data_IF_168292419418
#
_entry.id   IF_168292419418
#
_cell.length_a   1.000
_cell.length_b   1.000
_cell.length_c   1.000
_cell.angle_alpha   90.00
_cell.angle_beta   90.00
_cell.angle_gamma   90.00
#
_symmetry.space_group_name_H-M   'P 1'
#
loop_
_entity.id
_entity.type
_entity.pdbx_description
1 polymer ?
#
# COMPACT_ATOMS: atom_id res chain seq x y z
N UNK A 1 24.46 -6.43 -31.80
CA UNK A 1 23.86 -5.13 -32.32
C UNK A 1 22.70 -4.81 -31.05
N UNK A 2 22.35 -3.18 -30.68
CA UNK A 2 22.10 -2.81 -29.72
C UNK A 2 21.36 -3.47 -28.76
N UNK A 3 20.83 -3.10 -27.33
CA UNK A 3 19.83 -3.35 -26.29
C UNK A 3 18.72 -2.97 -26.38
N UNK A 4 17.69 -3.58 -27.13
CA UNK A 4 16.09 -2.45 -26.85
C UNK A 4 16.04 -3.28 -25.91
N UNK A 5 15.37 -2.02 -24.56
CA UNK A 5 15.12 -2.23 -23.24
C UNK A 5 14.13 -1.82 -23.55
N UNK A 6 12.69 -2.19 -23.43
CA UNK A 6 11.31 -2.11 -24.08
C UNK A 6 10.79 -1.63 -22.33
N UNK A 7 10.48 0.09 -22.36
CA UNK A 7 10.03 0.92 -21.80
C UNK A 7 8.81 0.23 -21.21
N UNK A 8 8.21 -0.13 -19.92
CA UNK A 8 7.69 -0.88 -19.28
C UNK A 8 6.37 0.63 -18.97
N UNK A 9 5.65 0.98 -19.93
CA UNK A 9 4.58 1.76 -19.21
C UNK A 9 3.34 1.83 -18.58
N UNK A 10 3.59 1.73 -16.96
CA UNK A 10 2.71 1.93 -15.60
C UNK A 10 1.26 2.35 -15.83
N UNK A 11 0.29 1.75 -16.41
CA UNK A 11 -0.90 1.99 -16.53
C UNK A 11 -1.92 1.81 -14.89
N UNK A 12 -1.60 3.39 -14.58
CA UNK A 12 -2.32 3.63 -13.25
C UNK A 12 -3.79 3.72 -12.93
N UNK A 13 -4.46 2.36 -12.75
CA UNK A 13 -5.98 1.97 -12.52
C UNK A 13 -6.08 2.90 -11.31
N UNK A 14 -6.54 4.24 -11.76
CA UNK A 14 -7.07 5.08 -10.62
C UNK A 14 -8.35 5.23 -10.54
N UNK A 15 -9.13 3.85 -9.70
CA UNK A 15 -10.45 4.05 -9.20
C UNK A 15 -10.28 3.79 -7.18
N UNK A 16 -10.65 4.72 -7.03
CA UNK A 16 -11.67 4.60 -5.46
C UNK A 16 -11.50 6.05 -5.07
N UNK A 17 -12.33 6.94 -4.80
CA UNK A 17 -12.87 7.97 -4.38
C UNK A 17 -12.48 8.31 -3.32
N UNK A 18 -12.41 9.98 -2.89
CA UNK A 18 -11.75 10.07 -1.47
C UNK A 18 -13.17 10.31 -0.58
N UNK A 19 -13.02 9.55 0.49
CA UNK A 19 -14.00 9.76 1.57
C UNK A 19 -12.29 10.27 2.48
N UNK A 20 -12.57 11.31 3.23
CA UNK A 20 -11.21 11.16 4.27
C UNK A 20 -12.05 10.90 5.27
N UNK A 21 -11.27 9.38 5.76
CA UNK A 21 -11.49 8.90 7.06
C UNK A 21 -10.62 9.27 8.22
N UNK A 22 -11.04 9.27 9.54
CA UNK A 22 -10.00 9.44 10.36
C UNK A 22 -9.01 8.20 10.78
N UNK A 23 -7.90 8.64 10.48
CA UNK A 23 -6.96 7.45 10.74
C UNK A 23 -7.54 6.42 11.96
N UNK A 24 -8.49 6.76 12.61
CA UNK A 24 -8.43 5.42 13.82
C UNK A 24 -9.32 4.67 13.65
N UNK A 25 -10.15 4.17 12.70
CA UNK A 25 -11.30 3.42 12.33
C UNK A 25 -10.58 2.73 10.76
N UNK A 26 -10.91 1.39 11.02
CA UNK A 26 -10.26 0.76 10.33
C UNK A 26 -11.24 0.81 8.99
N UNK A 27 -10.56 0.78 7.81
CA UNK A 27 -11.23 1.12 6.28
C UNK A 27 -10.83 -0.09 5.58
N UNK A 28 -12.31 -0.64 4.94
CA UNK A 28 -11.66 -1.94 3.70
C UNK A 28 -11.06 -1.88 2.29
N UNK A 29 -10.33 -2.65 2.06
CA UNK A 29 -9.69 -2.38 0.68
C UNK A 29 -9.50 -3.84 0.47
N UNK A 30 -9.62 -3.48 -1.30
CA UNK A 30 -9.62 -4.86 -2.07
C UNK A 30 -8.80 -3.90 -3.54
N UNK A 31 -7.63 -4.70 -3.65
CA UNK A 31 -6.77 -4.42 -4.48
C UNK A 31 -6.32 -5.10 -5.28
N UNK A 32 -5.74 -4.75 -6.57
CA UNK A 32 -4.90 -5.70 -8.13
C UNK A 32 -3.63 -5.01 -7.44
N UNK A 33 -3.30 -5.34 -7.31
CA UNK A 33 -1.46 -5.28 -7.07
C UNK A 33 -0.83 -5.66 -8.28
N UNK A 34 -0.49 -5.18 -9.34
CA UNK A 34 -0.02 -5.20 -10.38
C UNK A 34 1.41 -5.90 -10.79
N UNK A 35 2.10 -6.69 -11.63
CA UNK A 35 2.77 -7.69 -12.19
C UNK A 35 3.83 -6.75 -12.25
N UNK A 36 5.58 -7.73 -12.10
CA UNK A 36 6.63 -7.26 -12.46
C UNK A 36 6.89 -5.78 -11.32
N UNK A 37 7.16 -5.74 -10.15
CA UNK A 37 7.72 -4.62 -9.54
C UNK A 37 6.31 -3.82 -9.41
N UNK A 38 5.08 -3.80 -9.87
CA UNK A 38 4.14 -3.09 -9.92
C UNK A 38 3.81 -2.87 -8.37
N UNK A 39 2.88 -1.55 -8.64
CA UNK A 39 2.62 -1.14 -7.14
C UNK A 39 1.10 -0.08 -7.24
N UNK A 40 0.77 -0.12 -5.88
CA UNK A 40 -0.64 0.15 -5.97
C UNK A 40 -1.07 1.02 -4.89
N UNK A 41 -1.91 2.13 -4.43
CA UNK A 41 -1.57 2.39 -3.27
C UNK A 41 -3.72 2.29 -3.07
N UNK A 42 -3.97 2.42 -1.38
CA UNK A 42 -5.19 2.37 -1.19
C UNK A 42 -6.05 3.77 -0.96
N UNK A 43 -7.51 4.32 -0.42
CA UNK A 43 -7.31 5.49 -0.21
C UNK A 43 -6.41 6.12 0.50
N UNK A 44 -6.66 7.40 0.62
CA UNK A 44 -6.31 8.06 2.17
C UNK A 44 -7.21 8.11 3.11
N UNK A 45 -6.48 8.03 4.53
CA UNK A 45 -6.59 8.26 5.66
C UNK A 45 -5.81 9.57 5.95
N UNK A 46 -6.87 10.38 6.67
CA UNK A 46 -6.02 11.90 7.81
C UNK A 46 -5.47 10.91 9.04
N UNK A 47 -3.77 11.24 8.77
CA UNK A 47 -3.07 10.65 10.08
C UNK A 47 -3.79 11.30 11.22
N UNK A 48 -4.20 10.10 12.29
CA UNK A 48 -4.75 10.68 13.99
C UNK A 48 -3.22 11.28 14.37
N UNK A 49 -2.50 10.27 14.83
CA UNK A 49 -1.80 10.07 15.88
C UNK A 49 -0.13 10.07 15.13
N UNK A 50 0.65 11.32 15.05
CA UNK A 50 2.26 11.30 14.32
C UNK A 50 2.34 10.08 15.55
N UNK A 51 3.57 9.56 14.68
CA UNK A 51 4.82 8.53 15.26
C UNK A 51 4.08 7.37 15.33
N UNK A 52 2.79 6.89 15.22
CA UNK A 52 2.06 6.09 15.32
C UNK A 52 2.33 4.79 14.27
N UNK A 53 2.64 3.43 14.07
CA UNK A 53 2.30 2.31 13.07
C UNK A 53 0.67 2.46 12.55
N UNK A 54 0.81 2.40 10.95
CA UNK A 54 0.07 2.07 10.43
C UNK A 54 -0.56 1.03 10.93
N UNK A 55 -1.51 0.42 11.38
CA UNK A 55 -2.36 -1.32 11.18
C UNK A 55 -2.67 -1.42 9.57
N UNK A 56 -2.20 -2.86 9.27
CA UNK A 56 -3.10 -2.97 7.70
C UNK A 56 -3.77 -4.60 8.51
N UNK A 57 -4.92 -5.18 8.25
CA UNK A 57 -5.11 -6.23 8.21
C UNK A 57 -5.13 -7.22 6.70
N UNK A 58 -4.83 -8.17 6.95
CA UNK A 58 -5.20 -9.11 5.30
C UNK A 58 -5.66 -10.18 5.55
N UNK A 59 -6.92 -10.31 4.74
CA UNK A 59 -7.66 -11.10 5.16
C UNK A 59 -7.82 -11.99 3.54
N UNK A 60 -7.24 -11.15 2.40
CA UNK A 60 -6.96 -12.38 1.39
C UNK A 60 -5.96 -11.98 0.60
N UNK A 61 -4.86 -12.59 0.33
CA UNK A 61 -4.00 -12.37 -0.39
C UNK A 61 -3.08 -13.64 -1.31
N UNK A 62 -3.12 -13.52 -2.57
CA UNK A 62 -3.20 -14.28 -4.05
C UNK A 62 -1.37 -14.60 -4.01
N UNK A 63 -0.58 -13.57 -4.16
CA UNK A 63 1.19 -13.88 -3.88
C UNK A 63 1.50 -12.63 -2.91
N UNK A 64 3.00 -12.67 -2.32
CA UNK A 64 3.92 -12.20 -1.53
C UNK A 64 3.64 -11.13 -2.16
N UNK A 65 3.53 -9.90 -1.54
CA UNK A 65 3.70 -8.53 -1.63
C UNK A 65 4.64 -8.06 -0.74
N UNK A 66 5.12 -6.83 -0.91
CA UNK A 66 5.75 -6.12 0.48
C UNK A 66 4.59 -4.78 0.33
N UNK A 67 4.17 -4.26 1.47
CA UNK A 67 3.45 -3.14 1.96
C UNK A 67 4.06 -2.32 2.76
N UNK A 68 4.09 -0.43 2.53
CA UNK A 68 4.29 0.39 4.17
C UNK A 68 3.46 1.43 3.80
N UNK A 69 3.37 2.04 5.03
CA UNK A 69 2.76 3.57 5.45
C UNK A 69 3.48 4.62 4.22
N UNK A 70 2.36 4.88 3.81
CA UNK A 70 3.02 6.36 2.68
C UNK A 70 2.53 7.25 2.92
N UNK A 71 2.93 8.68 2.49
CA UNK A 71 2.72 9.71 2.63
C UNK A 71 3.50 10.63 1.94
N UNK A 72 2.99 11.80 0.73
CA UNK A 72 3.34 12.35 -0.26
C UNK A 72 4.58 13.19 0.36
N UNK A 73 4.28 14.02 1.82
CA UNK A 73 4.69 14.96 2.44
C UNK A 73 6.02 14.52 3.63
N UNK A 74 6.32 13.14 3.43
CA UNK A 74 7.18 13.17 4.47
C UNK A 74 7.20 11.42 5.04
N UNK A 75 8.06 11.21 5.84
CA UNK A 75 7.86 10.02 7.13
C UNK A 75 6.87 8.98 6.79
N UNK A 76 7.54 8.77 5.13
CA UNK A 76 6.95 7.49 5.04
C UNK A 76 7.67 5.81 5.38
N UNK A 77 7.30 4.95 5.57
CA UNK A 77 7.97 4.12 6.30
C UNK A 77 8.81 2.44 5.58
N UNK A 78 9.02 2.49 5.97
CA UNK A 78 9.58 1.06 5.14
C UNK A 78 9.30 0.07 5.10
N UNK A 79 9.56 -0.82 3.75
CA UNK A 79 8.63 -1.93 3.14
C UNK A 79 8.48 -3.06 4.15
N UNK A 80 7.73 -3.22 4.34
CA UNK A 80 7.31 -5.16 5.52
C UNK A 80 6.85 -6.02 4.44
N UNK A 81 7.33 -7.24 4.26
CA UNK A 81 7.26 -8.55 3.96
C UNK A 81 5.57 -8.89 4.44
N UNK A 82 4.80 -8.73 3.23
CA UNK A 82 3.64 -9.72 3.49
C UNK A 82 3.54 -11.18 2.63
N UNK A 83 3.74 -11.95 3.84
CA UNK A 83 4.05 -13.36 2.36
C UNK A 83 2.42 -14.28 3.14
N UNK A 84 1.53 -13.49 4.44
CA UNK A 84 0.83 -14.46 4.96
C UNK A 84 -0.38 -13.21 4.94
N UNK A 85 -1.96 -14.09 5.40
CA UNK A 85 -3.02 -13.49 5.52
C UNK A 85 -2.81 -12.68 7.39
N UNK A 86 -3.01 -12.28 7.41
CA UNK A 86 -3.00 -11.54 9.42
C UNK A 86 -2.89 -9.88 9.54
N UNK A 87 -2.27 -9.34 10.72
CA UNK A 87 -1.91 -8.55 11.26
C UNK A 87 -0.44 -7.54 10.85
N UNK A 88 -0.45 -7.04 10.28
CA UNK A 88 1.07 -6.28 10.01
C UNK A 88 0.96 -4.59 10.46
N UNK A 89 2.24 -4.64 11.28
CA UNK A 89 2.31 -2.72 11.51
C UNK A 89 3.46 -2.33 10.85
N UNK A 90 3.11 -1.20 10.29
CA UNK A 90 3.44 -0.38 9.09
C UNK A 90 4.10 0.91 9.79
N UNK A 91 5.23 0.67 10.28
CA UNK A 91 6.13 1.67 11.38
C UNK A 91 6.36 2.93 10.46
N UNK A 92 6.37 4.34 10.87
CA UNK A 92 6.68 5.12 9.82
C UNK A 92 6.19 6.49 10.88
N UNK A 93 6.83 7.73 10.41
CA UNK A 93 7.19 8.81 10.98
C UNK A 93 6.17 10.59 10.49
N UNK A 94 5.09 9.48 9.78
CA UNK A 94 4.23 10.61 9.17
C UNK A 94 3.70 10.93 10.34
N UNK A 95 3.38 12.87 9.88
CA UNK A 95 2.88 13.72 11.21
C UNK A 95 1.05 13.69 11.00
N UNK A 96 0.86 14.30 11.58
CA UNK A 96 -0.69 14.26 12.21
C UNK A 96 -1.25 15.28 11.39
N UNK A 97 -2.25 15.04 10.46
CA UNK A 97 -3.25 16.04 9.78
C UNK A 97 -2.52 15.42 8.38
N UNK A 98 -1.67 14.44 7.75
CA UNK A 98 -1.51 14.31 6.76
C UNK A 98 -1.85 12.93 6.33
N UNK A 99 -2.17 13.28 4.63
CA UNK A 99 -2.70 12.40 4.45
C UNK A 99 -1.58 10.96 4.22
N UNK A 100 -2.30 9.77 4.82
CA UNK A 100 -1.17 7.94 4.73
C UNK A 100 -2.04 7.53 3.92
N UNK A 101 -1.84 6.53 3.20
CA UNK A 101 -1.72 5.36 2.70
C UNK A 101 -1.17 3.95 2.50
N UNK A 102 -1.60 3.14 2.73
CA UNK A 102 -0.73 1.90 2.00
C UNK A 102 -0.28 1.93 0.47
N UNK A 103 0.81 1.87 0.77
CA UNK A 103 1.43 1.46 -0.58
C UNK A 103 1.96 0.24 -0.88
N UNK A 104 1.33 -0.95 -1.61
CA UNK A 104 1.62 -2.38 -1.99
C UNK A 104 2.46 -2.07 -2.94
N UNK A 105 4.00 -3.28 -3.13
CA UNK A 105 4.44 -3.58 -4.45
C UNK A 105 4.62 -5.10 -4.20
N UNK A 106 4.04 -5.74 -5.60
CA UNK A 106 4.67 -6.76 -5.91
C UNK A 106 6.15 -7.25 -6.13
N UNK A 107 6.95 -8.63 -5.59
CA UNK A 107 8.10 -8.58 -6.23
C UNK A 107 8.31 -9.11 -8.05
N UNK A 108 9.64 -8.33 -8.22
CA UNK A 108 10.12 -7.78 -9.55
C UNK A 108 9.55 -9.39 -10.32
N UNK A 109 9.84 -10.65 -9.90
CA UNK A 109 9.36 -11.53 -11.20
C UNK A 109 8.14 -12.29 -10.72
N UNK A 110 7.43 -11.48 -9.85
CA UNK A 110 5.57 -11.63 -9.78
C UNK A 110 5.18 -11.68 -11.23
N UNK A 111 4.59 -12.57 -12.13
CA UNK A 111 4.04 -12.45 -13.70
C UNK A 111 2.90 -12.20 -13.43
N UNK A 112 2.15 -12.42 -12.30
CA UNK A 112 0.91 -12.51 -12.76
C UNK A 112 0.37 -11.43 -11.22
N UNK A 113 -1.05 -10.51 -11.43
CA UNK A 113 -1.18 -9.46 -10.69
C UNK A 113 -1.80 -10.69 -9.77
N UNK A 114 -1.56 -9.59 -8.30
CA UNK A 114 -2.13 -10.14 -6.79
C UNK A 114 -3.25 -9.96 -6.23
N UNK A 115 -4.23 -9.99 -5.93
CA UNK A 115 -5.31 -9.75 -5.41
C UNK A 115 -5.03 -9.67 -3.90
N UNK A 116 -5.14 -8.41 -3.26
CA UNK A 116 -5.49 -7.78 -1.88
C UNK A 116 -6.30 -7.67 -1.14
N UNK A 117 -7.05 -8.08 -0.36
CA UNK A 117 -8.15 -7.39 0.54
C UNK A 117 -7.75 -7.86 2.00
N UNK A 118 -8.65 -6.71 2.68
CA UNK A 118 -8.96 -6.76 3.86
C UNK A 118 -9.11 -5.20 4.94
N UNK A 119 -8.29 -4.87 5.51
CA UNK A 119 -8.85 -2.96 6.14
C UNK A 119 -7.75 -3.13 7.04
N UNK A 120 -7.79 -0.93 6.64
CA UNK A 120 -6.35 -0.55 7.82
C UNK A 120 -6.72 0.76 8.16
N UNK A 121 -5.90 1.27 8.81
CA UNK A 121 -5.65 2.13 9.45
C UNK A 121 -4.54 2.88 10.16
N UNK A 122 -4.38 4.32 9.39
CA UNK A 122 -3.22 5.14 9.93
C UNK A 122 -2.90 5.34 11.08
N UNK A 123 -3.69 5.17 11.92
CA UNK A 123 -3.64 6.21 13.69
C UNK A 123 -3.09 7.07 13.50
#
# INVERSE_FOLDING_TARGET
MKKVLSALTAVALLTAGGFASAGTKYENYSLTVPKMNGSVKTSAQTKSNAGKSANLKVTTLGKHVDARAYSAKGGTGKWVRVSTTGTYDLHNEISKNDATRVHVSSDLLTVVASSMKGSWRSN
#
